data_IF_152544331211
#
_entry.id   IF_152544331211
#
_cell.length_a   1.000
_cell.length_b   1.000
_cell.length_c   1.000
_cell.angle_alpha   90.00
_cell.angle_beta   90.00
_cell.angle_gamma   90.00
#
_symmetry.space_group_name_H-M   'P 1'
#
loop_
_entity.id
_entity.type
_entity.pdbx_description
1 polymer ?
#
# COMPACT_ATOMS: atom_id res chain seq x y z
N UNK A 1 -12.03 15.72 -9.82
CA UNK A 1 -10.37 15.33 -9.15
C UNK A 1 -10.70 14.42 -8.08
N UNK A 2 -11.00 13.08 -8.00
CA UNK A 2 -11.56 12.14 -7.10
C UNK A 2 -10.46 11.65 -6.27
N UNK A 3 -10.46 12.09 -4.97
CA UNK A 3 -9.01 11.71 -3.82
C UNK A 3 -9.63 10.33 -2.96
N UNK A 4 -8.69 9.50 -2.35
CA UNK A 4 -9.36 8.38 -1.40
C UNK A 4 -8.17 8.04 -0.47
N UNK A 5 -8.52 7.71 0.34
CA UNK A 5 -7.63 7.06 0.93
C UNK A 5 -7.83 5.44 0.98
N UNK A 6 -6.37 4.78 1.24
CA UNK A 6 -6.66 3.17 1.36
C UNK A 6 -6.03 2.92 2.38
N UNK A 7 -6.70 2.05 2.94
CA UNK A 7 -5.73 1.19 4.30
C UNK A 7 -5.90 -0.34 4.20
N UNK A 8 -4.78 -0.70 4.13
CA UNK A 8 -4.09 -2.13 4.23
C UNK A 8 -3.60 -2.96 5.78
N UNK A 9 -4.61 -3.59 5.54
CA UNK A 9 -4.45 -4.46 7.54
C UNK A 9 -4.50 -6.01 7.04
N UNK A 10 -4.40 -6.66 8.10
CA UNK A 10 -4.55 -8.03 8.22
C UNK A 10 -3.05 -8.13 9.07
N UNK A 11 -3.11 -9.95 9.22
CA UNK A 11 -1.86 -10.39 10.07
C UNK A 11 -0.52 -10.34 9.61
N UNK A 12 0.33 -10.32 10.39
CA UNK A 12 1.83 -10.49 10.17
C UNK A 12 2.02 -11.67 8.85
N UNK A 13 2.99 -11.35 7.98
CA UNK A 13 3.42 -12.42 6.98
C UNK A 13 2.00 -12.47 5.72
N UNK A 14 1.18 -11.90 5.83
CA UNK A 14 0.29 -12.27 5.06
C UNK A 14 0.50 -11.48 3.09
N UNK A 15 1.34 -10.53 3.08
CA UNK A 15 2.09 -9.74 1.96
C UNK A 15 1.44 -8.42 1.79
N UNK A 16 1.60 -7.75 2.94
CA UNK A 16 0.59 -6.22 2.72
C UNK A 16 1.71 -5.60 2.03
N UNK A 17 3.09 -5.21 2.47
CA UNK A 17 3.90 -4.42 2.09
C UNK A 17 4.55 -4.79 0.72
N UNK A 18 3.92 -6.29 0.50
CA UNK A 18 4.34 -6.84 -1.06
C UNK A 18 3.49 -6.01 -2.12
N UNK A 19 2.10 -6.57 -1.65
CA UNK A 19 1.21 -5.68 -2.40
C UNK A 19 1.51 -4.05 -2.68
N UNK A 20 1.69 -3.62 -1.19
CA UNK A 20 1.91 -2.08 -1.42
C UNK A 20 2.74 -2.09 -1.89
N UNK A 21 3.70 -2.28 -2.48
CA UNK A 21 5.31 -2.10 -3.23
C UNK A 21 4.86 -2.40 -4.92
N UNK A 22 3.95 -3.32 -4.59
CA UNK A 22 3.98 -4.28 -6.43
C UNK A 22 2.90 -2.90 -6.44
N UNK A 23 2.06 -2.05 -6.19
CA UNK A 23 1.01 -1.06 -6.43
C UNK A 23 1.75 0.31 -6.82
N UNK A 24 2.53 0.27 -6.05
CA UNK A 24 3.29 1.83 -5.84
C UNK A 24 4.24 1.85 -7.27
N UNK A 25 5.12 0.82 -6.95
CA UNK A 25 6.43 0.61 -7.56
C UNK A 25 6.83 -0.24 -8.46
N UNK A 26 5.58 -1.54 -9.11
CA UNK A 26 5.97 -2.31 -9.64
C UNK A 26 6.91 -3.33 -9.23
N UNK A 27 7.46 -3.52 -7.70
CA UNK A 27 8.21 -4.28 -7.33
C UNK A 27 8.08 -5.41 -6.65
N UNK A 28 9.00 -6.17 -6.52
CA UNK A 28 8.63 -7.23 -5.30
C UNK A 28 10.31 -7.93 -5.20
N UNK A 29 9.99 -8.06 -3.41
CA UNK A 29 11.24 -8.19 -2.92
C UNK A 29 10.86 -9.62 -2.19
N UNK A 30 11.95 -10.85 -2.91
CA UNK A 30 11.89 -11.60 -1.27
C UNK A 30 12.54 -11.25 0.14
N UNK A 31 13.50 -10.58 -0.01
CA UNK A 31 13.77 -9.94 1.57
C UNK A 31 12.40 -9.44 2.16
N UNK A 32 12.01 -10.29 2.96
CA UNK A 32 10.85 -9.72 3.88
C UNK A 32 11.47 -8.97 5.19
N UNK A 33 11.03 -7.82 5.03
CA UNK A 33 11.56 -6.63 6.20
C UNK A 33 10.26 -6.38 6.85
N UNK A 34 9.75 -6.40 7.96
CA UNK A 34 8.50 -6.34 8.86
C UNK A 34 8.87 -4.45 8.41
N UNK A 35 7.51 -4.23 8.38
CA UNK A 35 7.22 -2.77 8.61
C UNK A 35 7.21 -1.88 9.99
N UNK A 36 7.58 -1.01 10.28
CA UNK A 36 7.91 -0.62 11.35
C UNK A 36 7.10 0.90 11.64
N UNK A 37 6.02 0.70 12.24
CA UNK A 37 4.98 1.69 11.62
C UNK A 37 4.08 1.88 10.79
N UNK A 38 3.68 3.29 10.12
CA UNK A 38 3.44 3.40 9.19
C UNK A 38 3.93 3.73 8.09
N UNK A 39 4.12 3.31 7.08
CA UNK A 39 4.31 3.86 5.67
C UNK A 39 2.73 4.68 4.51
N UNK A 40 2.78 5.56 4.36
CA UNK A 40 2.22 6.36 3.74
C UNK A 40 2.45 6.35 2.07
N UNK A 41 2.13 6.65 1.04
CA UNK A 41 2.27 7.13 -0.30
C UNK A 41 1.34 7.45 -0.69
N UNK A 42 1.15 8.18 -2.09
CA UNK A 42 0.11 8.50 -2.64
C UNK A 42 0.51 7.82 -4.60
N UNK A 43 -0.59 7.19 -4.62
CA UNK A 43 -0.70 7.30 -6.41
C UNK A 43 -1.58 8.21 -7.51
N UNK A 44 -1.02 8.60 -7.95
CA UNK A 44 -1.85 9.48 -8.87
C UNK A 44 -2.57 8.36 -10.32
N UNK A 45 -3.29 8.27 -10.83
CA UNK A 45 -4.40 7.75 -11.41
C UNK A 45 -5.36 7.79 -12.52
N UNK A 46 -5.57 7.33 -13.65
CA UNK A 46 -6.63 7.88 -14.65
C UNK A 46 -7.87 6.72 -14.42
N UNK A 47 -8.89 6.54 -13.97
CA UNK A 47 -9.77 5.15 -14.35
C UNK A 47 -10.84 6.37 -14.39
N UNK A 48 -11.50 5.37 -15.83
CA UNK A 48 -12.94 6.09 -16.73
C UNK A 48 -12.95 7.56 -17.44
N UNK A 49 -11.34 8.17 -17.43
CA UNK A 49 -11.25 8.76 -18.15
C UNK A 49 -11.07 10.42 -16.77
N UNK A 50 -11.60 10.06 -15.31
CA UNK A 50 -11.32 11.27 -14.53
C UNK A 50 -9.47 10.67 -13.74
N UNK A 51 -9.27 11.55 -13.38
CA UNK A 51 -8.25 11.69 -12.71
C UNK A 51 -8.16 11.39 -10.84
N UNK A 52 -7.71 10.26 -10.58
CA UNK A 52 -7.60 9.44 -8.97
C UNK A 52 -6.78 9.79 -8.34
N UNK A 53 -6.71 10.55 -7.37
CA UNK A 53 -5.46 10.47 -6.55
C UNK A 53 -6.04 9.72 -5.07
N UNK A 54 -4.88 8.45 -5.17
CA UNK A 54 -5.20 7.28 -4.07
C UNK A 54 -4.40 7.64 -2.80
N UNK A 55 -4.38 8.10 -1.61
CA UNK A 55 -3.55 8.04 -0.37
C UNK A 55 -3.42 6.25 0.51
N UNK A 56 -2.39 5.61 0.35
CA UNK A 56 -2.07 4.33 0.68
C UNK A 56 -1.26 4.24 1.90
N UNK A 57 -2.22 3.75 2.70
CA UNK A 57 -1.34 3.40 4.33
C UNK A 57 -1.48 2.06 4.50
N UNK A 58 0.60 1.56 4.16
CA UNK A 58 0.72 0.24 4.60
C UNK A 58 0.95 0.16 6.13
N UNK A 59 0.32 -0.42 7.08
CA UNK A 59 0.32 -0.63 8.45
C UNK A 59 1.28 -1.89 8.71
N UNK A 60 2.08 -1.92 9.61
CA UNK A 60 2.85 -3.05 10.25
C UNK A 60 1.56 -4.29 10.68
N UNK A 61 1.78 -5.03 10.50
CA UNK A 61 0.93 -6.68 10.68
C UNK A 61 0.50 -6.45 12.38
N UNK A 62 -0.71 -6.32 12.72
CA UNK A 62 -0.68 -7.23 14.48
C UNK A 62 -0.29 -8.66 14.66
N UNK A 63 0.66 -8.23 15.67
CA UNK A 63 1.01 -9.75 15.78
C UNK A 63 0.01 -10.09 17.58
N UNK A 64 -0.94 -10.61 17.41
CA UNK A 64 -1.55 -11.14 18.44
C UNK A 64 -1.48 -12.41 18.81
#
# INVERSE_FOLDING_TARGET
MISKKVVITGHFGVGKTSLFNRFISNTFSEKYLTTIGVRVDKKQLQIDGQDVSLILWDLAGEVS
#
